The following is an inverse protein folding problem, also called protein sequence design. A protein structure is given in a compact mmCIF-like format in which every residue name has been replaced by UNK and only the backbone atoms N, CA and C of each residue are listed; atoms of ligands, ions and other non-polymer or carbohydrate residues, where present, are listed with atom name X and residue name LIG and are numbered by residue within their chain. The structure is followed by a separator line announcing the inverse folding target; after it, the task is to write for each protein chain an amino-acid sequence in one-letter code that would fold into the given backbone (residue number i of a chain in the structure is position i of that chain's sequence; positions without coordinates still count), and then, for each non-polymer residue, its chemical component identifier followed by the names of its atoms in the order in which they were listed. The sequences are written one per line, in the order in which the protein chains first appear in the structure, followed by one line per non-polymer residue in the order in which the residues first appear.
data_IF_940627378439
#
_entry.id   IF_940627378439
#
_cell.length_a   1.000
_cell.length_b   1.000
_cell.length_c   1.000
_cell.angle_alpha   90.00
_cell.angle_beta   90.00
_cell.angle_gamma   90.00
#
_symmetry.space_group_name_H-M   'P 1'
#
loop_
_entity.id
_entity.type
_entity.pdbx_description
1 polymer ?
#
# COMPACT_ATOMS: atom_id res chain seq x y z
N UNK A 1 -1.67 25.76 0.52
CA UNK A 1 -3.46 25.77 0.35
C UNK A 1 -4.38 25.47 1.30
N UNK A 2 -5.61 26.31 1.57
CA UNK A 2 -6.15 26.36 2.84
C UNK A 2 -7.06 25.59 2.61
N UNK A 3 -7.04 24.16 2.20
CA UNK A 3 -8.35 23.38 2.14
C UNK A 3 -8.71 21.99 3.04
N UNK A 4 -9.57 22.46 3.81
CA UNK A 4 -9.76 21.51 5.11
C UNK A 4 -9.39 20.19 5.07
N UNK A 5 -8.40 19.54 5.50
CA UNK A 5 -7.90 18.35 5.38
C UNK A 5 -8.21 17.33 6.90
N UNK A 6 -8.51 16.49 7.17
CA UNK A 6 -8.98 15.30 7.63
C UNK A 6 -7.75 13.94 7.79
N UNK A 7 -7.87 13.80 8.68
CA UNK A 7 -6.71 12.49 8.74
C UNK A 7 -7.57 11.09 8.95
N UNK A 8 -7.77 9.91 8.54
CA UNK A 8 -8.29 8.94 8.89
C UNK A 8 -7.22 7.83 9.14
N UNK A 9 -7.38 7.32 10.47
CA UNK A 9 -6.41 6.07 11.12
C UNK A 9 -6.96 4.81 11.80
N UNK A 10 -6.12 3.94 10.92
CA UNK A 10 -7.04 2.44 10.61
C UNK A 10 -6.04 1.32 11.66
N UNK A 11 -5.91 2.04 12.96
CA UNK A 11 -4.67 0.93 13.58
C UNK A 11 -5.03 -0.49 13.82
N UNK A 12 -6.33 -1.07 13.79
CA UNK A 12 -6.84 -2.36 13.37
C UNK A 12 -6.68 -2.92 14.77
N UNK A 13 -6.16 -2.45 16.42
CA UNK A 13 -5.87 -2.80 17.58
C UNK A 13 -7.41 -2.72 17.99
N UNK A 14 -7.05 -3.91 19.18
CA UNK A 14 -8.44 -4.12 20.08
C UNK A 14 -8.26 -3.44 21.80
N UNK A 15 -9.10 -2.94 21.53
CA UNK A 15 -8.91 -2.73 23.32
C UNK A 15 -8.46 -1.39 23.86
N UNK A 16 -7.51 -1.90 24.90
CA UNK A 16 -6.12 -0.92 25.23
C UNK A 16 -5.32 -0.08 24.22
N UNK A 17 -4.73 -1.03 23.58
CA UNK A 17 -3.81 -0.53 22.34
C UNK A 17 -4.79 0.50 21.55
N UNK A 18 -6.06 -0.23 21.00
CA UNK A 18 -6.79 1.40 20.54
C UNK A 18 -6.31 2.59 21.09
N UNK A 19 -6.89 2.65 22.34
CA UNK A 19 -7.26 4.04 23.21
C UNK A 19 -5.55 4.50 23.38
N UNK A 20 -4.29 4.12 22.94
CA UNK A 20 -2.90 4.18 22.99
C UNK A 20 -2.85 4.71 21.89
N UNK A 21 -3.29 4.24 20.81
CA UNK A 21 -2.96 4.48 19.41
C UNK A 21 -3.97 5.49 19.37
N UNK A 22 -5.01 5.59 19.22
CA UNK A 22 -5.43 7.10 19.56
C UNK A 22 -4.85 8.28 20.36
N UNK A 23 -5.16 8.05 21.59
CA UNK A 23 -4.18 8.77 22.37
C UNK A 23 -2.68 9.76 21.79
N UNK A 24 -1.95 8.66 21.27
CA UNK A 24 -1.04 9.01 20.45
C UNK A 24 -0.75 10.44 19.35
N UNK A 25 -2.07 9.71 18.56
CA UNK A 25 -2.35 10.54 17.08
C UNK A 25 -3.12 11.94 17.51
N UNK A 26 -3.84 11.99 18.77
CA UNK A 26 -3.78 12.86 19.34
C UNK A 26 -2.82 13.92 19.58
N UNK A 27 -2.23 13.68 20.47
CA UNK A 27 -0.96 14.17 21.14
C UNK A 27 0.13 14.64 19.94
N UNK A 28 0.35 13.89 19.06
CA UNK A 28 0.93 14.13 17.68
C UNK A 28 0.91 15.25 17.03
N UNK A 29 -0.51 15.16 16.68
CA UNK A 29 -1.41 16.06 15.49
C UNK A 29 -2.29 17.15 16.42
N UNK A 30 -2.33 18.01 17.20
CA UNK A 30 -2.96 18.84 18.12
C UNK A 30 -3.78 19.27 17.58
N UNK A 31 -3.57 19.71 16.38
CA UNK A 31 -4.05 21.24 15.61
C UNK A 31 -4.61 21.02 14.12
N UNK A 32 -5.00 18.91 14.12
CA UNK A 32 -4.99 18.55 12.68
C UNK A 32 -6.12 17.80 13.14
N UNK A 33 -7.55 18.25 12.37
CA UNK A 33 -8.72 17.06 12.38
C UNK A 33 -8.20 15.51 12.29
N UNK A 34 -8.22 14.82 13.01
CA UNK A 34 -8.01 13.25 12.98
C UNK A 34 -9.31 12.73 13.33
N UNK A 35 -9.28 11.33 12.35
CA UNK A 35 -10.56 10.19 13.17
C UNK A 35 -10.01 9.28 13.32
N UNK A 36 -9.82 8.34 14.34
CA UNK A 36 -8.83 6.96 14.79
C UNK A 36 -10.09 6.35 15.07
N UNK A 37 -10.25 5.03 13.51
CA UNK A 37 -11.25 4.11 13.83
C UNK A 37 -10.76 2.74 15.12
N UNK A 38 -11.90 2.37 15.79
CA UNK A 38 -11.41 1.18 16.50
C UNK A 38 -11.67 -0.34 15.32
N UNK A 39 -11.46 -1.08 16.23
CA UNK A 39 -11.25 -3.00 14.89
C UNK A 39 -13.05 -2.82 14.68
N UNK A 40 -13.48 -2.74 13.58
CA UNK A 40 -14.72 -2.83 12.85
C UNK A 40 -14.41 -4.07 11.94
N UNK A 41 -15.50 -5.02 11.98
CA UNK A 41 -15.86 -5.90 10.89
C UNK A 41 -15.23 -5.80 9.34
N UNK A 42 -14.89 -6.41 8.72
CA UNK A 42 -14.25 -5.73 7.54
C UNK A 42 -15.01 -5.29 6.48
N UNK A 43 -16.63 -5.25 6.13
CA UNK A 43 -17.17 -4.01 5.52
C UNK A 43 -17.49 -2.97 5.49
N UNK A 44 -17.78 -3.08 7.40
CA UNK A 44 -18.17 -1.43 7.90
C UNK A 44 -16.27 -0.78 7.87
N UNK A 45 -14.90 -1.58 7.69
CA UNK A 45 -13.94 -0.74 7.64
C UNK A 45 -13.90 -0.35 5.74
N UNK A 46 -14.46 -1.32 5.42
CA UNK A 46 -14.43 -0.56 4.11
C UNK A 46 -15.03 0.51 3.87
N UNK A 47 -16.27 0.53 4.75
CA UNK A 47 -17.39 1.63 4.40
C UNK A 47 -16.22 3.41 4.79
N UNK A 48 -15.36 3.09 5.92
CA UNK A 48 -14.80 3.95 6.38
C UNK A 48 -13.57 4.46 5.58
N UNK A 49 -12.90 3.23 4.91
CA UNK A 49 -12.04 3.84 3.63
C UNK A 49 -12.66 4.47 2.61
N UNK A 50 -13.90 4.10 2.42
CA UNK A 50 -14.82 4.96 0.98
C UNK A 50 -14.99 6.66 1.35
N UNK A 51 -14.86 6.59 2.74
CA UNK A 51 -15.00 8.65 3.23
C UNK A 51 -13.29 8.62 2.99
N UNK A 52 -12.45 8.29 2.56
CA UNK A 52 -11.18 9.02 2.50
C UNK A 52 -10.85 8.86 1.04
N UNK A 53 -10.39 9.92 0.54
CA UNK A 53 -9.83 11.00 -0.58
C UNK A 53 -8.55 9.97 -1.47
N UNK A 54 -7.12 9.59 -0.11
CA UNK A 54 -6.00 9.70 -0.57
C UNK A 54 -5.37 8.71 0.63
N UNK A 55 -5.02 7.50 0.55
CA UNK A 55 -3.89 6.54 1.09
C UNK A 55 -2.81 7.11 1.18
N UNK A 56 -2.61 7.30 2.53
CA UNK A 56 -1.18 7.49 2.92
C UNK A 56 -0.04 5.89 3.30
N UNK A 57 0.68 5.63 2.36
CA UNK A 57 1.58 4.62 3.10
C UNK A 57 2.43 4.71 4.47
N UNK A 58 2.15 3.60 5.12
CA UNK A 58 2.89 3.50 6.17
C UNK A 58 4.63 3.90 5.98
N UNK A 59 5.45 4.34 7.32
CA UNK A 59 6.72 4.21 6.70
C UNK A 59 7.33 4.47 8.36
N UNK A 60 8.35 3.73 9.17
CA UNK A 60 9.45 2.57 8.16
C UNK A 60 8.69 1.23 7.43
N UNK A 61 7.13 0.85 8.05
CA UNK A 61 7.22 -0.46 7.53
C UNK A 61 5.74 -0.24 6.97
N UNK A 62 5.95 -0.72 5.68
CA UNK A 62 4.76 -0.21 4.84
C UNK A 62 3.52 -1.51 4.98
N UNK A 63 2.05 -0.90 4.56
CA UNK A 63 1.03 -1.64 4.70
C UNK A 63 0.28 -2.61 3.75
N UNK A 64 1.02 -3.68 3.18
CA UNK A 64 0.43 -4.94 1.94
C UNK A 64 -1.11 -4.48 2.38
N UNK A 65 -1.56 -5.13 3.03
CA UNK A 65 -3.28 -5.97 3.22
C UNK A 65 -3.94 -4.33 2.93
N UNK A 66 -3.70 -3.73 3.96
CA UNK A 66 -4.07 -1.79 3.50
C UNK A 66 -4.13 -1.15 2.24
N UNK A 67 -2.99 -1.63 1.16
CA UNK A 67 -2.78 -1.38 0.15
C UNK A 67 -3.80 -2.00 -0.55
N UNK A 68 -3.86 -3.47 -0.56
CA UNK A 68 -4.99 -4.30 -1.53
C UNK A 68 -6.06 -3.77 -1.08
N UNK A 69 -6.69 -3.23 -0.11
CA UNK A 69 -7.67 -2.82 0.35
C UNK A 69 -8.24 -1.23 -0.10
N UNK A 70 -7.24 -0.51 -0.70
CA UNK A 70 -6.85 0.77 -0.68
C UNK A 70 -7.32 0.86 -2.63
N UNK A 71 -6.58 -0.02 -3.25
CA UNK A 71 -6.60 -0.54 -4.37
C UNK A 71 -7.80 -0.93 -5.29
N UNK A 72 -8.29 -2.06 -3.96
CA UNK A 72 -10.10 -2.28 -4.47
C UNK A 72 -10.95 -1.47 -4.87
N UNK A 73 -10.75 -0.15 -3.24
CA UNK A 73 -11.71 0.77 -3.32
C UNK A 73 -11.77 2.07 -4.40
N UNK A 74 -10.44 1.77 -5.21
CA UNK A 74 -9.76 2.38 -5.64
C UNK A 74 -9.33 4.08 -5.63
N UNK A 75 -8.38 4.02 -4.25
CA UNK A 75 -8.09 5.00 -3.36
C UNK A 75 -6.64 5.01 -4.07
N UNK A 76 -6.03 6.10 -4.73
CA UNK A 76 -4.93 6.46 -4.53
C UNK A 76 -3.95 6.36 -3.53
N UNK A 77 -2.76 5.59 -3.57
CA UNK A 77 -1.71 5.76 -2.47
C UNK A 77 -0.46 6.29 -2.82
N UNK A 78 0.04 7.19 -1.35
CA UNK A 78 1.31 7.55 -1.93
C UNK A 78 2.42 6.78 -0.71
N UNK A 79 3.34 6.39 -1.66
CA UNK A 79 4.53 5.15 -0.56
C UNK A 79 5.74 5.58 -0.35
N UNK A 80 5.98 5.53 0.40
CA UNK A 80 7.90 6.01 0.53
C UNK A 80 8.74 4.76 -0.04
N UNK A 81 9.49 4.41 -0.76
CA UNK A 81 10.05 3.11 -1.01
C UNK A 81 11.21 3.44 -0.79
N UNK A 82 12.04 2.53 0.39
CA UNK A 82 12.99 1.97 1.06
C UNK A 82 13.99 0.70 1.02
N UNK A 83 15.10 0.51 1.05
CA UNK A 83 15.78 -0.39 0.99
C UNK A 83 15.46 -1.95 0.87
N UNK A 84 14.46 -2.16 1.95
CA UNK A 84 14.40 -3.42 2.48
C UNK A 84 13.10 -3.79 2.16
N UNK A 85 12.35 -4.99 2.62
CA UNK A 85 11.32 -5.75 1.93
C UNK A 85 10.42 -4.79 2.00
N UNK A 86 10.61 -5.03 3.98
CA UNK A 86 9.31 -4.47 4.48
C UNK A 86 8.70 -2.54 4.22
N UNK A 87 9.65 -1.57 4.13
CA UNK A 87 9.58 -0.60 3.41
C UNK A 87 8.79 -0.44 1.93
N UNK A 88 8.89 -1.70 1.10
CA UNK A 88 8.98 -1.81 -0.65
C UNK A 88 6.86 -2.10 -0.98
N UNK A 89 6.60 -3.04 0.64
CA UNK A 89 5.89 -3.57 0.04
C UNK A 89 4.26 -3.14 -0.52
N UNK A 90 3.78 -1.39 -0.19
CA UNK A 90 2.83 -0.79 -1.35
C UNK A 90 3.30 -1.15 -2.86
N UNK A 91 4.40 -0.51 -2.91
CA UNK A 91 4.97 -0.76 -4.59
C UNK A 91 4.91 -1.74 -5.26
N UNK A 92 5.11 -2.92 -4.62
CA UNK A 92 4.83 -4.24 -5.16
C UNK A 92 3.57 -4.23 -5.86
N UNK A 93 2.52 -3.95 -5.22
CA UNK A 93 1.28 -3.19 -5.78
C UNK A 93 0.79 -2.59 -6.69
N UNK A 94 1.40 -1.57 -6.48
CA UNK A 94 1.28 -0.14 -7.24
C UNK A 94 2.10 0.12 -8.65
N UNK A 95 3.05 -0.58 -8.96
CA UNK A 95 3.53 -0.65 -10.04
C UNK A 95 3.01 -2.08 -11.03
N UNK A 96 2.93 -3.28 -10.52
CA UNK A 96 1.81 -3.96 -11.74
C UNK A 96 -0.12 -3.31 -11.93
N UNK A 97 -0.18 -2.70 -11.14
CA UNK A 97 -1.36 -2.39 -11.27
C UNK A 97 -1.45 -0.51 -11.98
N UNK A 98 0.28 -0.41 -12.24
CA UNK A 98 0.10 0.88 -13.16
C UNK A 98 -0.26 2.34 -13.22
N UNK A 99 0.15 2.39 -11.27
CA UNK A 99 -0.04 3.78 -10.86
C UNK A 99 1.26 4.58 -11.38
N UNK A 100 1.65 5.93 -11.28
CA UNK A 100 2.62 6.70 -11.74
C UNK A 100 3.53 6.58 -10.89
N UNK A 101 4.73 6.30 -11.44
CA UNK A 101 5.67 6.49 -10.50
C UNK A 101 6.10 7.55 -9.14
N UNK A 102 6.27 8.80 -9.66
CA UNK A 102 5.79 10.10 -8.70
C UNK A 102 4.93 9.53 -7.36
N UNK A 103 4.14 8.58 -7.43
CA UNK A 103 3.15 8.35 -6.37
C UNK A 103 3.97 7.38 -5.44
N UNK A 104 4.87 6.41 -5.93
CA UNK A 104 6.02 5.96 -5.49
C UNK A 104 7.45 6.90 -4.58
N UNK A 105 7.49 7.70 -3.56
CA UNK A 105 8.46 8.89 -3.16
C UNK A 105 9.78 7.73 -2.75
N UNK A 106 10.53 8.19 -2.89
CA UNK A 106 12.27 8.04 -2.88
C UNK A 106 12.59 9.03 -1.82
N UNK A 107 11.75 9.53 -1.19
CA UNK A 107 12.07 10.51 -0.25
C UNK A 107 11.11 11.39 0.87
N UNK A 108 11.06 11.56 2.14
CA UNK A 108 9.64 12.17 2.75
C UNK A 108 9.53 13.26 1.84
N UNK A 109 10.77 13.96 1.40
CA UNK A 109 10.16 15.39 0.75
C UNK A 109 9.15 15.10 -0.58
N UNK A 110 9.67 13.93 -1.72
CA UNK A 110 9.32 13.48 -2.35
C UNK A 110 7.74 12.67 -2.16
N UNK A 111 7.64 12.27 -0.87
CA UNK A 111 6.22 11.63 -0.38
C UNK A 111 5.18 12.89 -0.20
N UNK A 112 6.06 13.84 0.95
CA UNK A 112 5.11 15.11 0.99
C UNK A 112 4.48 16.00 -0.18
N UNK A 113 5.11 15.65 -1.45
CA UNK A 113 5.12 16.64 -2.53
C UNK A 113 4.01 16.33 -3.17
N UNK A 114 4.53 14.76 -3.58
CA UNK A 114 2.95 14.36 -4.18
C UNK A 114 2.04 13.78 -3.20
N UNK A 115 1.98 13.91 -2.02
CA UNK A 115 0.93 13.86 -1.14
C UNK A 115 0.12 15.48 -1.22
N UNK A 116 0.85 16.44 -1.48
CA UNK A 116 -0.07 17.97 -1.14
C UNK A 116 -0.50 18.36 -2.91
N UNK A 117 0.50 17.74 -3.94
CA UNK A 117 0.00 17.66 -5.24
C UNK A 117 -1.41 16.64 -5.87
N UNK A 118 -1.71 15.81 -4.85
CA UNK A 118 -2.94 14.73 -4.68
C UNK A 118 -4.14 15.65 -3.82
N UNK A 119 -3.83 16.63 -2.70
CA UNK A 119 -4.48 17.51 -1.90
C UNK A 119 -4.97 18.84 -3.12
N UNK A 120 -3.67 19.37 -3.73
CA UNK A 120 -4.44 20.63 -4.72
C UNK A 120 -5.24 19.79 -5.60
N UNK A 121 -4.99 19.01 -6.00
CA UNK A 121 -5.58 18.82 -7.88
C UNK A 121 -6.81 17.92 -7.53
N UNK A 122 -7.67 18.10 -7.40
CA UNK A 122 -9.41 16.86 -7.46
C UNK A 122 -9.25 16.33 -8.46
N UNK A 123 -8.55 16.93 -9.80
CA UNK A 123 -8.97 16.28 -11.44
C UNK A 123 -7.93 15.13 -11.44
N UNK A 124 -7.06 15.13 -11.02
CA UNK A 124 -5.84 14.39 -10.79
C UNK A 124 -6.13 13.18 -10.08
N UNK A 125 -6.69 13.54 -9.26
CA UNK A 125 -6.65 12.34 -7.96
C UNK A 125 -7.84 11.68 -8.33
N UNK A 126 -8.99 12.43 -8.98
CA UNK A 126 -10.49 11.62 -9.67
C UNK A 126 -9.97 10.57 -10.73
N UNK A 127 -9.23 11.42 -11.38
CA UNK A 127 -8.89 10.52 -12.89
C UNK A 127 -7.63 9.22 -12.12
N UNK A 128 -7.32 9.63 -11.56
CA UNK A 128 -6.37 8.05 -10.55
C UNK A 128 -7.41 7.09 -9.89
N UNK A 129 -8.19 7.76 -9.23
CA UNK A 129 -9.18 6.95 -8.81
C UNK A 129 -9.89 6.02 -9.94
N UNK A 130 -10.70 6.82 -10.64
CA UNK A 130 -10.98 6.44 -11.84
C UNK A 130 -10.22 5.29 -12.76
N UNK A 131 -9.51 5.65 -12.96
CA UNK A 131 -8.35 4.65 -13.81
C UNK A 131 -7.89 3.27 -13.20
N UNK A 132 -8.35 3.63 -11.37
CA UNK A 132 -7.57 2.28 -10.26
C UNK A 132 -8.65 1.20 -10.44
N UNK A 133 -10.05 1.60 -10.98
CA UNK A 133 -10.76 0.56 -10.70
C UNK A 133 -10.97 -0.36 -11.80
N UNK A 134 -10.65 -0.84 -13.33
CA UNK A 134 -10.57 -1.51 -14.23
C UNK A 134 -8.65 -1.89 -14.02
N UNK A 135 -8.21 -1.06 -13.66
CA UNK A 135 -6.82 -2.06 -13.82
C UNK A 135 -6.71 -2.64 -12.58
N UNK A 136 -7.50 -2.64 -11.05
CA UNK A 136 -7.25 -3.08 -10.21
C UNK A 136 -8.16 -4.76 -10.40
N UNK A 137 -8.85 -4.34 -10.75
CA UNK A 137 -9.81 -6.11 -11.33
C UNK A 137 -9.06 -6.56 -12.31
N UNK A 138 -8.13 -5.83 -13.13
CA UNK A 138 -7.67 -6.52 -14.20
C UNK A 138 -6.23 -7.58 -13.30
N UNK A 139 -5.57 -6.84 -12.66
CA UNK A 139 -4.43 -7.32 -11.47
C UNK A 139 -4.99 -8.41 -11.13
N UNK A 140 -6.10 -7.95 -10.02
CA UNK A 140 -6.46 -9.14 -8.92
C UNK A 140 -6.96 -10.97 -10.19
N UNK A 141 -7.07 -10.26 -10.92
CA UNK A 141 -8.11 -11.87 -12.28
C UNK A 141 -6.55 -12.31 -12.60
N UNK A 142 -5.54 -11.36 -13.25
CA UNK A 142 -4.53 -11.66 -13.67
C UNK A 142 -3.52 -13.01 -12.36
N UNK A 143 -3.84 -12.42 -11.72
CA UNK A 143 -2.98 -12.86 -9.42
C UNK A 143 -3.52 -14.56 -9.56
N UNK A 144 -5.07 -14.17 -9.57
CA UNK A 144 -5.54 -14.98 -9.42
C UNK A 144 -5.61 -16.60 -10.34
N UNK A 145 -5.48 -16.08 -11.88
CA UNK A 145 -4.73 -17.30 -12.83
C UNK A 145 -2.97 -17.49 -12.53
N UNK A 146 -2.36 -16.90 -11.68
CA UNK A 146 -1.05 -17.46 -11.78
C UNK A 146 -1.07 -18.01 -10.05
N UNK A 147 -2.06 -18.66 -9.34
CA UNK A 147 -2.13 -19.27 -8.20
C UNK A 147 -1.22 -20.60 -7.95
N UNK A 148 -0.50 -21.24 -9.24
CA UNK A 148 0.70 -21.87 -9.21
C UNK A 148 2.17 -21.38 -9.24
N UNK A 149 2.04 -20.49 -9.35
CA UNK A 149 3.72 -19.69 -9.48
C UNK A 149 4.76 -19.93 -8.09
N UNK A 150 3.92 -20.06 -7.15
CA UNK A 150 4.77 -20.25 -5.92
C UNK A 150 5.30 -21.64 -5.18
N UNK A 151 4.15 -22.62 -5.62
CA UNK A 151 4.63 -23.87 -5.56
C UNK A 151 5.31 -24.32 -6.93
N UNK A 152 5.37 -23.97 -7.96
CA UNK A 152 6.55 -23.82 -9.12
C UNK A 152 7.84 -23.04 -8.72
N UNK A 153 8.02 -22.34 -8.80
CA UNK A 153 9.10 -21.45 -7.70
C UNK A 153 9.65 -22.62 -7.00
N UNK A 154 9.17 -22.58 -5.74
CA UNK A 154 9.65 -23.66 -4.92
C UNK A 154 10.24 -24.94 -5.52
N UNK A 155 9.41 -25.45 -5.78
CA UNK A 155 9.90 -26.46 -6.90
C UNK A 155 10.80 -26.89 -7.80
N UNK A 156 11.27 -25.69 -8.44
CA UNK A 156 12.63 -25.40 -8.99
C UNK A 156 13.61 -24.91 -7.88
N UNK A 157 13.19 -24.36 -6.76
CA UNK A 157 14.34 -23.85 -6.09
C UNK A 157 14.41 -25.63 -5.56
N UNK A 158 14.05 -26.55 -5.27
CA UNK A 158 14.39 -27.57 -4.90
C UNK A 158 14.95 -28.44 -5.41
N UNK A 159 14.57 -28.63 -6.92
CA UNK A 159 15.16 -29.15 -7.81
C UNK A 159 16.74 -28.89 -7.86
N UNK A 160 17.27 -27.57 -7.67
CA UNK A 160 18.43 -26.55 -8.04
C UNK A 160 19.28 -26.33 -6.57
N UNK A 161 18.47 -26.73 -5.58
CA UNK A 161 19.23 -26.61 -4.47
C UNK A 161 20.79 -26.47 -4.41
N UNK A 162 21.57 -27.20 -5.06
CA UNK A 162 22.75 -27.87 -5.01
C UNK A 162 23.51 -26.34 -5.71
N UNK A 163 23.05 -26.34 -6.68
CA UNK A 163 23.67 -25.32 -7.36
C UNK A 163 23.63 -23.66 -7.44
N UNK A 164 22.05 -23.49 -6.18
CA UNK A 164 22.09 -22.44 -5.58
C UNK A 164 22.86 -22.28 -4.41
N UNK A 165 22.96 -23.67 -3.71
CA UNK A 165 23.85 -23.27 -2.82
C UNK A 165 25.24 -22.74 -2.81
N UNK A 166 26.02 -23.21 -4.34
CA UNK A 166 27.20 -23.47 -4.83
C UNK A 166 27.02 -21.71 -5.09
N UNK A 167 26.31 -21.17 -4.99
CA UNK A 167 26.03 -19.57 -6.14
C UNK A 167 26.86 -18.14 -4.53
N UNK A 168 27.63 -17.90 -4.90
CA UNK A 168 27.59 -16.32 -3.97
C UNK A 168 26.69 -15.14 -4.05
N UNK A 169 25.86 -15.29 -4.97
CA UNK A 169 24.55 -14.19 -5.26
C UNK A 169 23.39 -14.68 -4.67
N UNK A 170 23.08 -13.61 -4.00
CA UNK A 170 21.70 -13.14 -2.96
C UNK A 170 20.29 -13.60 -3.93
N UNK A 171 20.88 -13.22 -5.00
CA UNK A 171 19.31 -12.86 -5.78
C UNK A 171 19.31 -13.90 -6.86
N UNK A 172 17.96 -14.91 -6.87
CA UNK A 172 17.54 -15.79 -7.46
C UNK A 172 16.66 -14.95 -8.65
N UNK A 173 17.17 -15.71 -9.68
CA UNK A 173 16.32 -15.18 -11.45
C UNK A 173 15.93 -16.55 -11.41
N UNK A 174 14.63 -16.86 -11.15
CA UNK A 174 13.99 -18.68 -11.53
C UNK A 174 13.90 -17.93 -13.51
N UNK A 175 13.70 -19.07 -13.89
CA UNK A 175 13.18 -18.88 -15.84
C UNK A 175 11.96 -18.51 -15.68
N UNK A 176 12.26 -17.59 -16.44
CA UNK A 176 10.00 -17.13 -16.93
C UNK A 176 9.77 -18.58 -16.95
N UNK A 177 8.70 -18.74 -16.32
CA UNK A 177 7.45 -19.88 -16.29
C UNK A 177 6.44 -19.65 -18.07
N UNK A 178 6.52 -20.74 -18.74
CA UNK A 178 6.03 -20.00 -19.87
C UNK A 178 4.41 -20.10 -19.83
#
# INVERSE_FOLDING_TARGET
ATRPIEFHFFPNEPGGVYHLARQRVEEALPNVRTTTYPTAAYPDYLKNLDACDIALGGFVFGNTNGAVDCLVRALPIVALDGPEIHQGSEQILMRPVGLPEWLIAKSVSEYVEATLRLIDNDQERVALSEALVGKTEAFLKAEAERKDDFADAVWWMYQNRDALLAREEQVLHPPKIP
#
